data_IF_246133673313
#
_entry.id   IF_246133673313
#
_cell.length_a   1.000
_cell.length_b   1.000
_cell.length_c   1.000
_cell.angle_alpha   90.00
_cell.angle_beta   90.00
_cell.angle_gamma   90.00
#
_symmetry.space_group_name_H-M   'P 1'
#
loop_
_entity.id
_entity.type
_entity.pdbx_description
1 polymer ?
#
# COMPACT_ATOMS: atom_id res chain seq x y z
N UNK A 1 33.11 -6.27 1.44
CA UNK A 1 32.79 -4.80 1.21
C UNK A 1 32.41 -3.97 2.76
N UNK A 2 32.70 -2.58 2.69
CA UNK A 2 32.31 -1.95 4.09
C UNK A 2 31.09 -1.32 4.36
N UNK A 3 31.00 -2.32 5.47
CA UNK A 3 29.45 -1.86 6.10
C UNK A 3 29.60 -0.59 6.32
N UNK A 4 28.77 0.09 5.69
CA UNK A 4 28.57 1.69 5.82
C UNK A 4 27.66 1.66 6.90
N UNK A 5 28.28 2.23 8.19
CA UNK A 5 27.79 2.69 9.17
C UNK A 5 26.18 3.69 8.96
N UNK A 6 25.45 2.85 8.95
CA UNK A 6 23.93 3.91 8.89
C UNK A 6 23.37 4.34 10.47
N UNK A 7 23.81 5.57 10.61
CA UNK A 7 23.35 6.22 11.59
C UNK A 7 22.09 6.18 12.43
N UNK A 8 20.97 5.87 11.45
CA UNK A 8 19.43 5.12 11.76
C UNK A 8 19.55 4.02 12.50
N UNK A 9 20.05 3.40 12.30
CA UNK A 9 20.77 1.79 12.97
C UNK A 9 20.92 1.61 13.83
N UNK A 10 21.67 2.73 14.47
CA UNK A 10 22.29 2.54 15.71
C UNK A 10 22.05 2.99 17.34
N UNK A 11 21.69 1.58 18.00
CA UNK A 11 21.31 1.59 19.11
C UNK A 11 20.94 2.49 20.01
N UNK A 12 19.64 3.27 20.44
CA UNK A 12 19.63 4.62 21.09
C UNK A 12 18.92 4.25 21.96
N UNK A 13 19.30 3.52 22.84
CA UNK A 13 18.68 2.84 24.61
C UNK A 13 17.88 4.05 25.44
N UNK A 14 18.14 5.46 24.94
CA UNK A 14 17.60 6.17 25.96
C UNK A 14 17.07 7.44 25.17
N UNK A 15 16.45 6.55 24.34
CA UNK A 15 15.14 7.42 23.30
C UNK A 15 13.73 7.15 23.35
N UNK A 16 12.81 6.72 24.66
CA UNK A 16 11.78 6.84 24.66
C UNK A 16 10.70 7.84 23.91
N UNK A 17 11.09 8.82 24.44
CA UNK A 17 10.28 9.86 24.24
C UNK A 17 10.87 10.71 23.38
N UNK A 18 10.00 11.15 22.59
CA UNK A 18 9.93 12.04 21.60
C UNK A 18 10.59 13.23 21.44
N UNK A 19 10.51 14.16 22.31
CA UNK A 19 11.13 15.37 22.88
C UNK A 19 12.31 15.53 23.55
N UNK A 20 13.19 15.94 23.02
CA UNK A 20 13.49 17.03 21.94
C UNK A 20 13.23 16.27 20.74
N UNK A 21 12.67 17.08 19.15
CA UNK A 21 12.83 16.21 18.18
C UNK A 21 13.91 16.52 17.40
N UNK A 22 14.86 15.49 17.02
CA UNK A 22 16.59 15.65 16.78
C UNK A 22 16.29 15.83 15.16
N UNK A 23 15.22 14.87 14.28
CA UNK A 23 15.04 14.85 12.99
C UNK A 23 13.60 15.47 12.53
N UNK A 24 14.12 16.64 12.10
CA UNK A 24 12.72 17.64 12.10
C UNK A 24 12.09 17.29 10.23
N UNK A 25 13.28 17.34 9.72
CA UNK A 25 12.77 16.21 8.37
C UNK A 25 11.84 15.06 8.37
N UNK A 26 12.24 13.88 8.96
CA UNK A 26 11.62 12.69 9.46
C UNK A 26 10.19 13.06 10.08
N UNK A 27 10.00 14.39 11.61
CA UNK A 27 9.15 14.66 11.68
C UNK A 27 7.94 15.11 10.84
N UNK A 28 8.70 16.40 9.90
CA UNK A 28 7.70 16.38 9.23
C UNK A 28 7.06 15.80 7.61
N UNK A 29 7.77 15.02 7.92
CA UNK A 29 7.39 14.09 6.76
C UNK A 29 5.89 13.17 7.60
N UNK A 30 6.25 12.49 8.85
CA UNK A 30 5.30 12.18 9.63
C UNK A 30 4.07 13.10 9.85
N UNK A 31 4.33 14.75 10.22
CA UNK A 31 3.12 15.23 10.51
C UNK A 31 2.33 15.39 8.78
N UNK A 32 3.11 15.31 7.72
CA UNK A 32 1.98 15.46 6.77
C UNK A 32 1.57 14.58 6.84
N UNK A 33 2.28 13.31 6.50
CA UNK A 33 0.76 11.65 6.46
C UNK A 33 0.16 11.80 7.67
N UNK A 34 0.07 11.91 9.32
CA UNK A 34 -1.07 12.56 9.94
C UNK A 34 -2.38 13.37 9.53
N UNK A 35 -1.70 14.13 9.00
CA UNK A 35 -2.28 15.25 8.65
C UNK A 35 -3.62 14.70 7.27
N UNK A 36 -2.68 13.87 6.41
CA UNK A 36 -3.72 13.02 5.62
C UNK A 36 -4.36 12.23 5.96
N UNK A 37 -4.93 11.58 7.03
CA UNK A 37 -5.65 10.59 8.02
C UNK A 37 -7.00 10.54 7.05
N UNK A 38 -7.23 9.32 6.54
CA UNK A 38 -8.75 9.27 5.84
C UNK A 38 -9.51 7.87 6.26
N UNK A 39 -10.54 7.28 6.49
CA UNK A 39 -10.70 5.77 6.63
C UNK A 39 -11.64 5.54 5.51
N UNK A 40 -12.00 4.21 5.86
CA UNK A 40 -12.50 3.80 4.43
C UNK A 40 -14.18 4.09 4.68
N UNK A 41 -14.69 4.13 5.06
CA UNK A 41 -16.30 4.39 5.48
C UNK A 41 -16.30 6.33 4.75
N UNK A 42 -15.45 6.88 4.57
CA UNK A 42 -15.41 8.04 3.60
C UNK A 42 -15.90 7.96 2.66
N UNK A 43 -15.50 7.14 1.60
CA UNK A 43 -15.37 6.46 0.46
C UNK A 43 -17.23 5.95 0.28
N UNK A 44 -18.10 6.89 -0.36
CA UNK A 44 -19.46 6.17 -1.14
C UNK A 44 -19.10 5.14 -2.11
N UNK A 45 -19.62 4.11 -2.08
CA UNK A 45 -19.63 3.39 -3.41
C UNK A 45 -20.71 3.00 -3.97
N UNK A 46 -21.90 4.15 -3.52
CA UNK A 46 -23.03 3.76 -4.06
C UNK A 46 -23.44 3.94 -6.08
N UNK A 47 -22.72 5.15 -6.29
CA UNK A 47 -22.91 5.13 -7.45
C UNK A 47 -21.86 4.11 -9.01
N UNK A 48 -21.26 3.31 -8.05
CA UNK A 48 -19.81 2.62 -8.66
C UNK A 48 -20.70 0.86 -8.98
N UNK A 49 -21.66 0.21 -8.28
CA UNK A 49 -22.52 -0.67 -8.61
C UNK A 49 -23.34 -0.47 -9.83
N UNK A 50 -23.87 1.16 -10.00
CA UNK A 50 -24.32 1.23 -11.48
C UNK A 50 -23.40 0.83 -12.83
N UNK A 51 -22.11 1.99 -12.24
CA UNK A 51 -21.08 1.54 -13.52
C UNK A 51 -20.18 0.37 -13.78
N UNK A 52 -20.43 -0.25 -12.84
CA UNK A 52 -20.37 -1.51 -13.04
C UNK A 52 -20.54 -2.63 -13.50
N UNK A 53 -22.16 -2.06 -13.00
CA UNK A 53 -22.92 -3.60 -14.06
C UNK A 53 -23.64 -3.01 -15.63
N UNK A 54 -23.68 -1.77 -15.66
CA UNK A 54 -24.28 -0.97 -16.95
C UNK A 54 -23.19 -0.36 -17.77
N UNK A 55 -22.43 0.45 -17.41
CA UNK A 55 -21.35 1.22 -17.94
C UNK A 55 -19.77 0.97 -18.71
N UNK A 56 -19.43 -0.44 -17.80
CA UNK A 56 -18.30 -1.42 -18.03
C UNK A 56 -18.83 -2.74 -18.87
N UNK A 57 -17.60 -2.84 -19.65
CA UNK A 57 -18.07 -4.04 -20.60
C UNK A 57 -17.11 -5.18 -19.93
N UNK A 58 -16.58 -6.30 -19.86
CA UNK A 58 -16.67 -8.10 -19.37
C UNK A 58 -15.11 -7.46 -19.06
N UNK A 59 -14.06 -6.78 -20.22
CA UNK A 59 -12.58 -7.22 -19.95
C UNK A 59 -12.42 -5.69 -19.67
N UNK A 60 -13.03 -4.92 -19.07
CA UNK A 60 -12.92 -3.54 -18.11
C UNK A 60 -12.91 -4.45 -16.65
N UNK A 61 -14.21 -5.06 -16.49
CA UNK A 61 -14.39 -5.38 -15.07
C UNK A 61 -13.70 -6.56 -14.87
N UNK A 62 -12.58 -7.58 -15.73
CA UNK A 62 -11.76 -8.87 -15.73
C UNK A 62 -10.73 -7.53 -15.10
N UNK A 63 -9.83 -6.85 -16.25
CA UNK A 63 -9.06 -6.09 -15.50
C UNK A 63 -8.61 -4.84 -14.08
N UNK A 64 -9.75 -4.70 -14.02
CA UNK A 64 -10.66 -3.75 -12.53
C UNK A 64 -10.45 -5.08 -11.52
N UNK A 65 -10.57 -6.09 -11.69
CA UNK A 65 -10.92 -7.11 -10.51
C UNK A 65 -9.42 -7.69 -10.10
N UNK A 66 -8.84 -7.75 -11.40
CA UNK A 66 -6.83 -8.23 -11.02
C UNK A 66 -6.51 -7.25 -10.81
N UNK A 67 -6.35 -5.98 -10.93
CA UNK A 67 -5.99 -4.82 -9.98
C UNK A 67 -5.79 -4.58 -8.94
N UNK A 68 -7.55 -4.66 -8.04
CA UNK A 68 -7.47 -4.76 -6.71
C UNK A 68 -6.99 -6.31 -6.04
N UNK A 69 -7.12 -7.01 -6.62
CA UNK A 69 -6.17 -8.48 -6.48
C UNK A 69 -5.25 -8.67 -6.23
N UNK A 70 -4.52 -7.61 -7.43
CA UNK A 70 -3.04 -7.52 -6.84
C UNK A 70 -2.56 -6.56 -5.97
N UNK A 71 -3.93 -5.18 -5.38
CA UNK A 71 -3.36 -4.20 -4.86
C UNK A 71 -4.00 -5.09 -3.59
N UNK A 72 -4.44 -5.87 -2.98
CA UNK A 72 -5.13 -6.40 -1.77
C UNK A 72 -3.87 -7.36 -1.17
N UNK A 73 -3.14 -8.32 -2.30
CA UNK A 73 -2.08 -8.99 -1.77
C UNK A 73 -1.01 -8.32 -1.27
N UNK A 74 -0.42 -7.27 -2.23
CA UNK A 74 0.79 -6.53 -2.15
C UNK A 74 1.00 -5.91 -0.92
N UNK A 75 -0.63 -5.07 -0.19
CA UNK A 75 -0.14 -3.99 1.05
C UNK A 75 -0.03 -4.90 2.15
N UNK A 76 -0.31 -6.25 2.37
CA UNK A 76 0.09 -7.33 2.86
C UNK A 76 1.27 -7.89 3.37
N UNK A 77 2.00 -7.46 2.39
CA UNK A 77 3.64 -8.12 1.90
C UNK A 77 4.43 -6.66 2.45
N UNK A 78 3.76 -5.40 1.93
CA UNK A 78 4.52 -4.39 2.71
C UNK A 78 4.34 -3.86 4.29
N UNK A 79 3.31 -4.49 4.42
CA UNK A 79 2.93 -4.15 6.18
C UNK A 79 3.48 -5.16 6.84
N UNK A 80 3.82 -6.19 6.23
CA UNK A 80 4.82 -7.44 6.58
C UNK A 80 6.14 -6.65 7.08
N UNK A 81 7.16 -6.26 6.37
CA UNK A 81 8.32 -5.57 5.89
C UNK A 81 8.41 -4.83 6.89
N UNK A 82 7.03 -3.61 6.48
CA UNK A 82 7.35 -2.41 7.67
C UNK A 82 7.06 -3.09 9.14
N UNK A 83 6.81 -3.66 9.87
CA UNK A 83 7.13 -4.12 10.87
C UNK A 83 7.49 -5.45 11.39
N UNK A 84 8.26 -5.86 10.55
CA UNK A 84 9.40 -7.36 11.01
C UNK A 84 10.72 -6.61 10.48
N UNK A 85 10.54 -5.71 9.49
CA UNK A 85 12.41 -5.25 9.79
C UNK A 85 11.98 -3.29 10.04
N UNK A 86 11.47 -2.44 8.85
CA UNK A 86 11.83 -1.74 9.13
C UNK A 86 11.34 -0.69 10.59
N UNK A 87 10.13 -0.86 11.10
CA UNK A 87 10.03 -0.80 12.52
C UNK A 87 11.01 -0.99 13.39
N UNK A 88 11.71 -2.20 13.40
CA UNK A 88 12.27 -3.01 14.37
C UNK A 88 13.38 -2.95 14.30
N UNK A 89 14.02 -2.36 12.85
CA UNK A 89 15.73 -1.97 13.09
C UNK A 89 16.29 -0.54 13.24
N UNK A 90 14.91 0.62 12.59
CA UNK A 90 15.58 1.88 12.67
C UNK A 90 15.31 2.01 14.36
N UNK A 91 16.12 2.95 14.47
CA UNK A 91 16.50 3.65 16.20
C UNK A 91 15.50 5.20 16.15
N UNK A 92 15.82 5.59 15.09
CA UNK A 92 15.20 6.94 15.65
C UNK A 92 13.60 7.21 15.59
N UNK A 93 13.54 7.87 16.71
CA UNK A 93 12.01 7.97 17.42
C UNK A 93 10.92 8.39 15.57
N UNK A 94 11.55 10.03 15.36
CA UNK A 94 11.00 10.43 14.24
C UNK A 94 10.17 8.92 13.44
N UNK A 95 11.14 8.18 13.08
CA UNK A 95 11.11 7.17 12.18
C UNK A 95 10.08 6.17 12.15
N UNK A 96 10.22 6.01 13.92
CA UNK A 96 9.20 5.08 14.22
C UNK A 96 7.74 5.88 14.38
N UNK A 97 7.70 7.11 14.80
CA UNK A 97 6.15 7.50 14.47
C UNK A 97 5.87 7.05 12.69
N UNK A 98 6.76 7.68 12.01
CA UNK A 98 6.49 7.88 10.97
C UNK A 98 5.91 6.54 10.32
N UNK A 99 6.88 5.53 10.19
CA UNK A 99 6.04 4.09 10.14
C UNK A 99 5.12 3.61 10.57
N UNK A 100 5.15 4.02 11.78
CA UNK A 100 3.77 3.45 12.64
C UNK A 100 2.64 4.01 12.45
N UNK A 101 2.38 4.96 11.66
CA UNK A 101 1.34 6.03 10.93
C UNK A 101 1.26 5.21 9.45
N UNK A 102 2.36 4.88 8.64
CA UNK A 102 2.56 4.26 7.47
C UNK A 102 1.46 2.57 7.07
N UNK A 103 2.08 1.74 8.81
CA UNK A 103 1.45 0.60 8.75
C UNK A 103 -0.10 0.67 9.11
N UNK A 104 -0.69 1.92 9.66
CA UNK A 104 -2.11 1.95 9.94
C UNK A 104 -2.74 2.34 8.89
N UNK A 105 -1.87 2.88 8.04
CA UNK A 105 -2.82 3.48 6.75
C UNK A 105 -2.68 2.11 5.66
N UNK A 106 -1.64 1.69 5.63
CA UNK A 106 -1.72 0.27 5.11
C UNK A 106 -2.80 -0.77 5.44
N UNK A 107 -3.20 -0.96 6.64
CA UNK A 107 -4.66 -1.62 6.92
C UNK A 107 -5.58 -0.87 6.39
N UNK A 108 -5.85 0.50 6.30
CA UNK A 108 -7.22 1.21 5.41
C UNK A 108 -7.25 0.89 3.64
N UNK A 109 -5.84 0.81 3.75
CA UNK A 109 -5.57 0.55 2.18
C UNK A 109 -6.31 -1.08 1.71
N UNK A 110 -5.99 -1.85 2.53
CA UNK A 110 -6.08 -3.57 2.31
C UNK A 110 -7.19 -3.40 2.90
N UNK A 111 -8.23 -2.95 3.83
CA UNK A 111 -9.53 -2.73 3.97
C UNK A 111 -10.66 -1.83 2.90
N UNK A 112 -9.82 -1.00 2.49
CA UNK A 112 -10.65 -0.43 1.34
C UNK A 112 -10.74 -1.27 0.10
N UNK A 113 -9.12 -2.23 -0.37
CA UNK A 113 -9.45 -2.88 -1.67
C UNK A 113 -10.26 -3.98 -1.56
N UNK A 114 -10.29 -4.98 0.17
CA UNK A 114 -11.61 -5.96 0.48
C UNK A 114 -13.20 -5.29 0.17
N UNK A 115 -12.97 -4.03 0.91
CA UNK A 115 -14.38 -3.63 0.18
C UNK A 115 -14.79 -3.21 -0.94
N UNK A 116 -13.29 -2.57 -1.77
CA UNK A 116 -14.06 -2.75 -3.19
C UNK A 116 -14.52 -3.88 -3.59
N UNK A 117 -13.54 -4.89 -3.81
CA UNK A 117 -13.68 -6.18 -4.12
C UNK A 117 -15.41 -6.92 -3.55
N UNK A 118 -15.56 -6.64 -2.21
CA UNK A 118 -16.50 -7.64 -2.02
C UNK A 118 -18.47 -6.44 -2.57
N UNK A 119 -17.64 -4.93 -2.78
CA UNK A 119 -18.59 -4.25 -3.14
C UNK A 119 -19.37 -4.55 -4.78
N UNK A 120 -17.99 -4.89 -5.45
CA UNK A 120 -18.29 -5.45 -6.83
C UNK A 120 -18.46 -6.53 -7.87
N UNK A 121 -18.01 -7.69 -6.15
CA UNK A 121 -18.20 -8.75 -6.99
C UNK A 121 -19.02 -9.91 -5.99
N UNK A 122 -19.83 -10.22 -6.95
CA UNK A 122 -21.21 -10.74 -5.67
C UNK A 122 -20.89 -12.47 -5.53
N UNK A 123 -20.26 -13.13 -6.70
CA UNK A 123 -20.09 -14.20 -6.68
C UNK A 123 -18.89 -14.76 -5.58
N UNK A 124 -19.48 -15.50 -4.85
CA UNK A 124 -18.55 -15.89 -3.66
C UNK A 124 -17.38 -16.45 -4.09
N UNK A 125 -17.38 -17.61 -5.06
CA UNK A 125 -15.98 -18.39 -5.45
C UNK A 125 -15.46 -17.34 -6.49
N UNK A 126 -15.55 -16.41 -6.92
CA UNK A 126 -14.67 -15.48 -7.62
C UNK A 126 -14.38 -14.87 -6.99
N UNK A 127 -14.63 -13.83 -5.81
CA UNK A 127 -14.37 -13.34 -4.21
C UNK A 127 -12.82 -14.28 -3.24
N UNK A 128 -13.76 -15.40 -3.49
CA UNK A 128 -12.14 -16.13 -2.89
C UNK A 128 -11.35 -16.30 -3.75
N UNK A 129 -11.44 -16.45 -5.31
CA UNK A 129 -10.12 -16.41 -6.20
C UNK A 129 -9.37 -15.09 -6.02
N UNK A 130 -10.03 -13.97 -6.20
CA UNK A 130 -9.35 -12.48 -5.84
C UNK A 130 -8.56 -12.80 -4.66
N UNK A 131 -9.34 -12.79 -3.61
CA UNK A 131 -8.83 -12.99 -2.21
C UNK A 131 -7.22 -13.71 -2.21
N UNK A 132 -7.19 -15.00 -2.56
CA UNK A 132 -6.48 -15.50 -3.16
C UNK A 132 -5.69 -15.77 -4.36
N UNK A 133 -4.93 -13.90 -4.36
CA UNK A 133 -4.31 -13.97 -5.52
C UNK A 133 -3.58 -14.86 -6.54
N UNK A 134 -2.17 -14.78 -4.89
CA UNK A 134 -0.69 -15.34 -5.02
C UNK A 134 -1.02 -16.54 -5.43
N UNK A 135 -2.05 -17.30 -5.16
CA UNK A 135 -2.22 -18.68 -5.89
C UNK A 135 -3.03 -19.09 -7.27
N UNK A 136 -3.84 -18.08 -7.39
CA UNK A 136 -4.72 -17.70 -8.59
C UNK A 136 -4.00 -17.03 -9.98
N UNK A 137 -2.67 -16.03 -9.41
CA UNK A 137 -2.71 -15.52 -11.10
C UNK A 137 -0.86 -15.31 -10.94
N UNK A 138 -0.51 -16.03 -11.66
CA UNK A 138 1.11 -15.79 -11.84
C UNK A 138 1.66 -14.39 -12.22
N UNK A 139 1.31 -13.25 -12.94
CA UNK A 139 1.69 -12.38 -12.72
C UNK A 139 1.68 -11.59 -11.45
N UNK A 140 0.86 -11.81 -10.48
CA UNK A 140 0.78 -11.20 -9.32
C UNK A 140 1.88 -11.84 -8.39
N UNK A 141 1.74 -12.90 -8.34
CA UNK A 141 2.80 -14.33 -7.70
C UNK A 141 3.98 -13.72 -7.73
N UNK A 142 4.29 -13.26 -9.25
CA UNK A 142 5.77 -12.52 -9.74
C UNK A 142 6.34 -11.69 -9.22
N UNK A 143 5.36 -10.43 -9.05
CA UNK A 143 5.77 -9.55 -8.43
C UNK A 143 5.81 -10.10 -6.82
N UNK A 144 4.74 -10.82 -6.20
CA UNK A 144 5.16 -10.92 -4.65
C UNK A 144 6.21 -11.46 -4.00
N UNK A 145 6.39 -12.77 -5.08
CA UNK A 145 7.88 -13.33 -4.96
C UNK A 145 8.95 -12.25 -5.20
N UNK A 146 8.69 -11.27 -5.76
CA UNK A 146 10.26 -10.31 -6.00
C UNK A 146 10.42 -9.95 -4.62
N UNK A 147 9.09 -9.16 -3.98
CA UNK A 147 9.27 -8.65 -2.75
C UNK A 147 9.89 -9.11 -1.74
N UNK A 148 9.22 -10.73 -1.48
CA UNK A 148 9.11 -11.29 -0.42
C UNK A 148 10.32 -11.59 -0.42
N UNK A 149 11.26 -11.89 -1.26
CA UNK A 149 12.90 -12.04 -1.66
C UNK A 149 13.77 -11.05 -1.36
N UNK A 150 13.28 -9.53 -1.47
CA UNK A 150 13.82 -8.67 -0.15
C UNK A 150 14.12 -8.29 1.02
N UNK A 151 12.48 -9.00 1.42
CA UNK A 151 12.45 -9.22 3.02
C UNK A 151 13.87 -9.49 3.60
N UNK A 152 13.97 -10.37 2.80
CA UNK A 152 14.92 -11.28 3.53
C UNK A 152 16.33 -11.06 3.67
N UNK A 153 16.59 -9.67 2.38
CA UNK A 153 17.86 -9.10 2.40
C UNK A 153 18.43 -8.56 4.15
N UNK A 154 19.58 -8.68 3.72
CA UNK A 154 20.12 -8.57 5.37
C UNK A 154 20.47 -6.93 5.45
N UNK A 155 20.55 -5.99 4.03
CA UNK A 155 21.06 -4.39 4.19
C UNK A 155 19.85 -4.12 3.90
N UNK A 156 19.69 -2.89 5.06
CA UNK A 156 18.56 -1.93 5.04
C UNK A 156 18.70 -0.73 3.65
N UNK A 157 19.83 -0.41 3.33
CA UNK A 157 19.65 0.11 1.92
C UNK A 157 18.99 -0.39 0.90
N UNK A 158 19.24 -1.75 0.70
CA UNK A 158 18.95 -2.72 -0.28
C UNK A 158 16.92 -2.91 0.02
N UNK A 159 17.17 -3.15 1.03
CA UNK A 159 15.73 -2.84 1.64
C UNK A 159 14.60 -1.69 1.46
N UNK A 160 15.38 -0.79 1.58
CA UNK A 160 14.88 0.35 1.47
C UNK A 160 14.74 1.22 0.09
N UNK A 161 15.11 0.43 -0.70
CA UNK A 161 14.99 0.71 -2.56
C UNK A 161 14.55 0.26 -2.84
N UNK A 162 14.05 -1.36 -2.65
CA UNK A 162 13.32 -2.34 -2.98
C UNK A 162 12.18 -2.04 -2.66
N UNK A 163 11.44 -1.76 -1.24
CA UNK A 163 10.27 -1.32 -1.21
C UNK A 163 9.61 -0.19 -1.70
N UNK A 164 10.59 1.06 -1.85
CA UNK A 164 10.43 2.02 -2.49
C UNK A 164 10.07 1.91 -4.42
N UNK A 165 10.47 0.73 -4.86
CA UNK A 165 9.91 0.04 -5.49
C UNK A 165 8.84 -0.39 -5.51
N UNK A 166 8.66 -1.31 -4.58
CA UNK A 166 7.41 -2.00 -4.63
C UNK A 166 5.95 -0.76 -5.14
N UNK A 167 6.08 -0.05 -3.80
CA UNK A 167 5.19 1.02 -3.30
C UNK A 167 5.25 1.94 -4.94
N UNK A 168 6.56 2.51 -5.05
CA UNK A 168 6.42 3.22 -6.13
C UNK A 168 6.28 2.95 -7.50
N UNK A 169 7.02 1.94 -7.98
CA UNK A 169 6.96 1.17 -9.60
C UNK A 169 6.16 0.28 -9.81
N UNK A 170 5.67 -0.61 -8.67
CA UNK A 170 4.76 -2.00 -9.01
C UNK A 170 3.32 -1.03 -8.91
N UNK A 171 2.85 -0.66 -8.32
CA UNK A 171 1.44 0.41 -8.12
C UNK A 171 1.72 1.21 -9.33
N UNK A 172 2.71 2.09 -9.82
CA UNK A 172 1.62 3.12 -10.70
C UNK A 172 1.67 3.02 -12.09
N UNK A 173 1.64 1.49 -12.43
CA UNK A 173 0.73 1.10 -14.10
C UNK A 173 -0.69 0.80 -13.74
N UNK A 174 -0.96 0.58 -12.21
CA UNK A 174 -2.35 0.08 -11.81
C UNK A 174 -2.90 1.44 -11.35
N UNK A 175 -1.97 2.30 -10.69
CA UNK A 175 -2.84 4.09 -10.33
C UNK A 175 -3.25 4.64 -11.45
N UNK A 176 -2.06 4.77 -12.47
CA UNK A 176 -2.48 5.19 -14.01
C UNK A 176 -3.73 4.77 -14.75
N UNK A 177 -3.59 3.53 -14.68
CA UNK A 177 -5.29 2.42 -14.98
C UNK A 177 -6.42 2.96 -14.47
N UNK A 178 -6.16 3.62 -12.97
CA UNK A 178 -7.90 4.00 -12.41
C UNK A 178 -8.00 5.25 -12.53
N UNK A 179 -7.08 6.05 -12.60
CA UNK A 179 -6.99 7.12 -13.45
C UNK A 179 -7.53 7.70 -14.86
N UNK A 180 -7.38 6.66 -15.36
CA UNK A 180 -7.73 6.65 -16.85
C UNK A 180 -9.25 6.41 -16.83
N UNK A 181 -9.78 5.47 -15.91
CA UNK A 181 -11.41 5.60 -15.52
C UNK A 181 -11.95 7.09 -15.05
N UNK A 182 -11.14 7.53 -13.80
CA UNK A 182 -11.52 8.97 -13.79
C UNK A 182 -11.59 9.54 -14.83
N UNK A 183 -10.82 9.61 -16.22
CA UNK A 183 -10.56 10.70 -17.09
C UNK A 183 -12.07 10.21 -17.88
N UNK A 184 -12.27 9.05 -17.71
CA UNK A 184 -13.82 8.79 -18.32
C UNK A 184 -14.80 8.71 -18.07
N UNK A 185 -15.03 9.63 -16.73
CA UNK A 185 -16.19 9.54 -15.75
C UNK A 185 -16.52 8.18 -15.26
N UNK A 186 -16.08 7.35 -14.78
CA UNK A 186 -16.64 6.20 -14.27
C UNK A 186 -15.68 5.71 -13.11
N UNK A 187 -17.03 4.88 -12.56
CA UNK A 187 -16.47 4.42 -10.89
C UNK A 187 -16.05 5.39 -9.88
N UNK A 188 -16.78 6.44 -9.74
CA UNK A 188 -16.20 7.19 -8.88
C UNK A 188 -15.89 6.65 -7.61
N UNK A 189 -16.15 6.25 -6.79
CA UNK A 189 -15.87 5.83 -5.58
C UNK A 189 -14.45 4.80 -5.81
N UNK A 190 -14.04 4.07 -6.64
CA UNK A 190 -12.62 3.43 -7.14
C UNK A 190 -11.95 4.47 -7.40
N UNK A 191 -11.97 6.11 -8.17
CA UNK A 191 -11.05 6.33 -8.68
C UNK A 191 -10.98 7.48 -6.96
N UNK A 192 -12.06 7.56 -6.32
CA UNK A 192 -11.39 8.55 -5.12
C UNK A 192 -10.74 8.17 -4.27
N UNK A 193 -11.22 6.64 -3.91
CA UNK A 193 -10.16 5.86 -3.08
C UNK A 193 -8.71 5.88 -3.64
N UNK A 194 -8.17 5.19 -4.96
CA UNK A 194 -7.65 5.76 -5.89
C UNK A 194 -6.44 6.91 -5.65
N UNK A 195 -7.51 7.78 -5.67
CA UNK A 195 -6.63 9.11 -5.49
C UNK A 195 -6.04 9.37 -3.63
N UNK A 196 -6.65 8.90 -2.74
CA UNK A 196 -6.44 8.37 -1.63
C UNK A 196 -5.14 7.52 -1.23
N UNK A 197 -5.55 6.49 -1.95
CA UNK A 197 -4.20 5.36 -1.72
C UNK A 197 -3.24 5.81 -2.91
N UNK A 198 -2.95 6.20 -3.86
CA UNK A 198 -1.96 7.01 -4.74
C UNK A 198 -1.03 8.14 -4.23
N UNK A 199 -2.05 8.90 -3.12
CA UNK A 199 -1.28 10.49 -2.45
C UNK A 199 -0.14 9.45 -1.86
N UNK A 200 -1.08 8.59 -0.87
CA UNK A 200 -0.15 8.12 0.21
C UNK A 200 1.13 7.29 0.03
N UNK A 201 1.15 6.73 -0.82
CA UNK A 201 2.38 5.83 -1.22
C UNK A 201 3.69 6.48 -2.32
N UNK A 202 2.90 8.09 -2.15
CA UNK A 202 3.65 9.00 -3.03
C UNK A 202 4.85 9.75 -2.25
#
# INVERSE_FOLDING_TARGET
MSTAVEPILEANDDRFVIFPIKHHDLWEWYKKCEACFWTAEEIDLHEDQNDWNNKLNDDERYFIKHILAFFAASDGIVNENLAENFVSEVQYAEAKFFYGFQIMMENIHSETYSLLIDTYVKDEKEKNILFKALENFPAIKKKADWALNWIESPSFAERLIAFAAVEGIFFSGAFCSIFWLKKRGLMPGLTFSNELISRDEG
#
